data_IF_506629655630
#
_entry.id   IF_506629655630
#
_cell.length_a   1.000
_cell.length_b   1.000
_cell.length_c   1.000
_cell.angle_alpha   90.00
_cell.angle_beta   90.00
_cell.angle_gamma   90.00
#
_symmetry.space_group_name_H-M   'P 1'
#
loop_
_entity.id
_entity.type
_entity.pdbx_description
1 polymer ?
#
# COMPACT_ATOMS: atom_id res chain seq x y z
N UNK A 1 4.41 7.29 -14.20
CA UNK A 1 4.17 6.10 -14.65
C UNK A 1 3.93 5.89 -12.40
N UNK A 2 2.69 5.43 -12.37
CA UNK A 2 2.15 4.80 -11.15
C UNK A 2 1.80 3.01 -11.22
N UNK A 3 2.78 2.65 -9.90
CA UNK A 3 2.95 1.32 -10.51
C UNK A 3 1.40 0.60 -9.47
N UNK A 4 0.68 0.12 -10.62
CA UNK A 4 -0.29 -0.85 -9.95
C UNK A 4 -0.15 -2.39 -9.96
N UNK A 5 -0.55 -2.73 -8.51
CA UNK A 5 -0.35 -4.25 -8.50
C UNK A 5 -1.62 -4.95 -7.83
N UNK A 6 -1.30 -6.39 -8.63
CA UNK A 6 -2.88 -7.12 -8.53
C UNK A 6 -3.18 -7.77 -7.11
N UNK A 7 -1.99 -7.66 -6.12
CA UNK A 7 -2.36 -8.19 -4.52
C UNK A 7 -1.34 -7.77 -4.01
N UNK A 8 -1.66 -7.41 -2.65
CA UNK A 8 -0.43 -7.60 -1.87
C UNK A 8 0.68 -7.59 -1.79
N UNK A 9 0.82 -9.07 -1.80
CA UNK A 9 2.17 -9.60 -2.15
C UNK A 9 3.11 -9.14 -3.33
N UNK A 10 2.26 -8.90 -3.91
CA UNK A 10 3.02 -8.04 -5.54
C UNK A 10 3.76 -7.41 -5.15
N UNK A 11 2.99 -6.06 -4.15
CA UNK A 11 3.42 -4.81 -4.24
C UNK A 11 4.36 -4.89 -2.78
N UNK A 12 4.15 -5.94 -2.39
CA UNK A 12 5.00 -6.32 -1.00
C UNK A 12 6.55 -6.44 -1.49
N UNK A 13 6.47 -7.44 -2.54
CA UNK A 13 8.10 -8.33 -3.47
C UNK A 13 8.52 -7.02 -4.20
N UNK A 14 7.61 -5.58 -4.58
CA UNK A 14 7.86 -4.39 -5.24
C UNK A 14 8.96 -3.52 -4.09
N UNK A 15 8.34 -3.54 -2.75
CA UNK A 15 9.17 -2.86 -2.00
C UNK A 15 10.55 -3.62 -1.48
N UNK A 16 9.95 -5.07 -1.03
CA UNK A 16 11.58 -5.28 -0.87
C UNK A 16 12.69 -5.44 -1.99
N UNK A 17 12.47 -5.30 -3.50
CA UNK A 17 13.31 -4.64 -4.41
C UNK A 17 13.62 -3.45 -4.29
N UNK A 18 12.74 -2.61 -4.22
CA UNK A 18 13.07 -0.87 -3.88
C UNK A 18 14.08 -0.87 -2.87
N UNK A 19 13.73 -1.47 -1.44
CA UNK A 19 14.94 -1.53 -0.34
C UNK A 19 15.98 -2.42 -0.41
N UNK A 20 16.11 -2.97 -1.65
CA UNK A 20 17.78 -3.65 -1.31
C UNK A 20 17.33 -5.02 -0.76
N UNK A 21 16.64 -5.42 -0.45
CA UNK A 21 16.25 -6.42 0.63
C UNK A 21 15.60 -8.12 0.20
N UNK A 22 16.00 -9.13 0.38
CA UNK A 22 15.27 -10.15 -0.18
C UNK A 22 14.66 -10.44 1.05
N UNK A 23 13.13 -10.58 0.44
CA UNK A 23 11.49 -11.09 1.48
C UNK A 23 11.75 -12.25 1.91
N UNK A 24 12.92 -13.49 1.46
CA UNK A 24 13.05 -14.51 2.40
C UNK A 24 13.28 -14.85 3.54
N UNK A 25 14.65 -13.27 4.35
CA UNK A 25 15.10 -13.42 4.94
C UNK A 25 14.97 -11.91 5.71
N UNK A 26 13.76 -10.86 5.16
CA UNK A 26 13.85 -10.06 5.62
C UNK A 26 12.13 -9.89 6.47
N UNK A 27 12.01 -9.66 7.11
CA UNK A 27 10.93 -9.92 8.41
C UNK A 27 9.78 -8.24 7.47
N UNK A 28 8.85 -8.74 7.36
CA UNK A 28 7.99 -7.01 7.14
C UNK A 28 6.83 -7.46 8.58
N UNK A 29 6.89 -6.15 9.07
CA UNK A 29 6.18 -6.08 10.59
C UNK A 29 5.11 -5.52 10.06
N UNK A 30 3.62 -6.33 10.28
CA UNK A 30 2.46 -5.19 9.95
C UNK A 30 2.62 -4.36 10.83
N UNK A 31 2.02 -3.41 10.68
CA UNK A 31 1.39 -1.93 11.25
C UNK A 31 0.25 -1.57 11.80
N UNK A 32 -0.67 -2.07 12.56
CA UNK A 32 -1.83 -1.51 12.74
C UNK A 32 -2.06 -0.23 12.56
N UNK A 33 -3.02 -0.07 12.30
CA UNK A 33 -3.87 1.31 11.75
C UNK A 33 -3.38 2.33 11.42
N UNK A 34 -2.13 1.59 10.58
CA UNK A 34 -1.82 2.72 9.66
C UNK A 34 -2.30 2.95 8.06
N UNK A 35 -2.88 3.91 7.50
CA UNK A 35 -3.82 3.34 6.69
C UNK A 35 -3.18 4.34 5.75
N UNK A 36 -4.13 4.51 4.14
CA UNK A 36 -3.98 5.83 3.42
C UNK A 36 -5.07 6.35 3.77
N UNK A 37 -4.96 7.65 3.90
CA UNK A 37 -5.52 8.63 4.03
C UNK A 37 -6.11 8.82 2.40
N UNK A 38 -7.43 9.46 2.16
CA UNK A 38 -8.21 10.13 1.28
C UNK A 38 -8.58 9.56 -0.39
N UNK A 39 -7.91 8.04 -0.50
CA UNK A 39 -8.42 7.71 -1.89
C UNK A 39 -9.54 6.66 -1.43
N UNK A 40 -10.15 6.61 -0.46
CA UNK A 40 -11.36 5.19 -0.39
C UNK A 40 -12.44 6.71 -0.66
N UNK A 41 -12.05 8.11 -0.05
CA UNK A 41 -13.20 8.99 -0.28
C UNK A 41 -13.18 9.75 -1.94
N UNK A 42 -12.18 9.12 -2.58
CA UNK A 42 -12.25 10.08 -3.96
C UNK A 42 -12.56 8.59 -4.94
N UNK A 43 -12.30 7.66 -4.54
CA UNK A 43 -13.27 6.51 -5.30
C UNK A 43 -15.02 6.46 -4.88
N UNK A 44 -15.13 6.56 -3.96
CA UNK A 44 -16.41 6.36 -3.18
C UNK A 44 -17.36 7.44 -3.29
N UNK A 45 -17.10 8.81 -3.69
CA UNK A 45 -17.54 9.63 -4.09
C UNK A 45 -17.93 9.94 -5.41
N UNK A 46 -17.26 9.15 -6.76
CA UNK A 46 -17.74 9.45 -7.73
C UNK A 46 -19.24 8.30 -8.12
N UNK A 47 -20.23 9.45 -8.59
CA UNK A 47 -21.69 9.29 -8.94
C UNK A 47 -21.83 8.03 -10.06
N UNK A 48 -20.60 8.05 -10.67
CA UNK A 48 -20.77 7.17 -12.12
C UNK A 48 -20.27 5.85 -11.61
N UNK A 49 -20.02 5.76 -10.47
CA UNK A 49 -19.62 3.96 -9.88
C UNK A 49 -20.47 2.89 -9.35
N UNK A 50 -20.88 2.04 -9.81
CA UNK A 50 -21.85 1.09 -9.62
C UNK A 50 -21.71 0.58 -8.41
N UNK A 51 -22.84 0.23 -7.71
CA UNK A 51 -22.75 -0.31 -6.36
C UNK A 51 -21.96 -1.59 -6.32
N UNK A 52 -22.01 -2.52 -6.83
CA UNK A 52 -20.64 -3.52 -6.83
C UNK A 52 -19.64 -3.03 -6.84
N UNK A 53 -18.80 -2.02 -7.41
CA UNK A 53 -17.12 -1.34 -7.58
C UNK A 53 -17.15 -0.46 -6.19
N UNK A 54 -18.04 0.34 -6.04
CA UNK A 54 -18.12 0.90 -4.57
C UNK A 54 -17.90 -0.28 -3.42
N UNK A 55 -18.59 -1.59 -3.15
CA UNK A 55 -18.29 -2.76 -3.08
C UNK A 55 -17.09 -3.38 -2.31
N UNK A 56 -16.54 -3.65 -4.09
CA UNK A 56 -15.13 -3.89 -4.12
C UNK A 56 -14.24 -3.21 -3.48
N UNK A 57 -14.35 -1.57 -3.70
CA UNK A 57 -13.17 -0.54 -3.19
C UNK A 57 -13.46 -0.60 -1.54
N UNK A 58 -14.54 -0.78 -0.92
CA UNK A 58 -14.39 -0.68 0.30
C UNK A 58 -13.29 -2.20 1.04
N UNK A 59 -14.18 -3.58 0.09
CA UNK A 59 -13.45 -4.75 0.36
C UNK A 59 -12.06 -4.80 0.18
N UNK A 60 -11.18 -3.58 -0.45
CA UNK A 60 -9.71 -3.45 -0.85
C UNK A 60 -9.58 -2.22 0.19
N UNK A 61 -10.71 -1.63 0.32
CA UNK A 61 -9.85 -0.65 1.75
C UNK A 61 -9.75 -1.09 3.25
N UNK A 62 -10.57 -2.34 3.37
CA UNK A 62 -10.31 -2.84 4.28
C UNK A 62 -9.04 -4.30 4.27
N UNK A 63 -8.89 -4.11 3.17
CA UNK A 63 -7.79 -5.08 3.00
C UNK A 63 -6.16 -4.49 3.06
N UNK A 64 -6.64 -2.94 2.78
CA UNK A 64 -5.36 -2.41 3.29
C UNK A 64 -4.45 -3.22 4.13
N UNK A 65 -2.97 -2.76 4.17
CA UNK A 65 -1.41 -3.40 5.28
C UNK A 65 -0.85 -2.06 5.26
N UNK A 66 -0.09 -2.11 5.98
CA UNK A 66 1.09 -1.47 6.68
C UNK A 66 2.00 -2.39 6.95
N UNK A 67 3.03 -2.34 6.53
CA UNK A 67 4.52 -3.23 7.06
C UNK A 67 5.57 -1.94 7.24
N UNK A 68 6.15 -2.64 8.81
CA UNK A 68 7.88 -1.90 8.49
C UNK A 68 8.61 -2.81 8.11
N UNK A 69 9.58 -2.23 7.50
CA UNK A 69 11.10 -3.44 7.42
C UNK A 69 12.49 -2.79 7.28
N UNK A 70 13.71 -3.06 7.55
CA UNK A 70 15.00 -2.78 8.00
C UNK A 70 15.45 -2.65 6.17
N UNK A 71 15.78 -1.39 5.42
CA UNK A 71 16.48 -1.86 3.99
C UNK A 71 17.70 -2.43 4.21
N UNK A 72 18.43 -2.68 3.26
CA UNK A 72 19.86 -3.06 2.89
C UNK A 72 20.76 -2.33 3.87
N UNK A 73 20.70 -0.70 4.13
CA UNK A 73 21.25 0.49 4.41
C UNK A 73 20.98 0.87 6.06
N UNK A 74 20.23 -0.32 6.44
CA UNK A 74 19.98 -0.22 7.76
C UNK A 74 18.49 1.15 8.27
N UNK A 75 18.51 0.96 7.39
CA UNK A 75 17.07 2.15 7.64
C UNK A 75 15.85 1.37 7.75
N UNK A 76 14.86 1.70 8.64
CA UNK A 76 13.45 1.50 9.17
C UNK A 76 12.61 1.68 7.77
N UNK A 77 11.88 1.54 7.09
CA UNK A 77 11.01 1.98 6.01
C UNK A 77 9.87 1.55 6.45
N UNK A 78 8.85 2.37 6.51
CA UNK A 78 7.60 2.12 6.40
C UNK A 78 6.70 2.21 5.08
N UNK A 79 5.86 1.38 5.31
CA UNK A 79 4.87 1.22 3.55
C UNK A 79 3.78 0.98 4.07
N UNK A 80 2.78 1.57 2.78
CA UNK A 80 1.68 1.28 3.29
C UNK A 80 0.80 0.51 1.83
N UNK A 81 0.43 -0.08 1.73
CA UNK A 81 -0.32 -1.08 0.35
C UNK A 81 -1.91 -0.87 0.69
N UNK A 82 -2.77 0.39 -0.46
CA UNK A 82 -3.74 0.26 -0.58
C UNK A 82 -4.43 0.72 -0.82
N UNK A 83 -6.04 0.67 -1.92
CA UNK A 83 -6.62 -0.05 -2.94
C UNK A 83 -6.41 1.44 -3.65
N UNK A 84 -6.35 1.06 -5.18
CA UNK A 84 -6.08 1.95 -6.62
C UNK A 84 -7.08 1.45 -7.43
N UNK A 85 -7.77 1.62 -7.88
CA UNK A 85 -9.02 1.81 -8.92
C UNK A 85 -8.99 -0.22 -8.54
N UNK A 86 -8.00 -0.71 -10.33
CA UNK A 86 -8.77 -2.14 -9.85
C UNK A 86 -7.77 -3.32 -9.32
N UNK A 87 -6.89 -2.52 -8.51
CA UNK A 87 -5.70 -2.92 -7.09
C UNK A 87 -5.18 -2.60 -6.29
N UNK A 88 -4.03 -2.79 -6.22
CA UNK A 88 -3.36 -1.83 -5.20
C UNK A 88 -2.36 -1.40 -5.41
N UNK A 89 -1.70 -0.11 -4.76
CA UNK A 89 -1.27 0.84 -5.09
C UNK A 89 0.13 1.10 -3.55
N UNK A 90 1.53 1.71 -3.45
CA UNK A 90 2.24 1.21 -2.48
C UNK A 90 2.61 2.69 -2.07
N UNK A 91 2.83 3.17 -1.35
CA UNK A 91 3.12 4.37 -0.60
C UNK A 91 4.31 4.09 0.70
N UNK A 92 5.56 4.92 0.06
CA UNK A 92 6.55 5.11 1.37
C UNK A 92 6.26 6.58 2.09
N UNK A 93 6.02 5.38 3.50
CA UNK A 93 5.88 6.84 4.66
C UNK A 93 6.84 6.59 5.12
N UNK A 94 7.05 8.81 5.44
CA UNK A 94 8.18 9.27 5.60
C UNK A 94 7.81 9.41 7.53
N UNK A 95 9.36 10.22 8.27
CA UNK A 95 8.94 9.72 9.25
C UNK A 95 7.85 11.12 9.95
N UNK A 96 7.99 12.08 9.39
CA UNK A 96 6.31 13.38 9.87
C UNK A 96 5.37 11.98 8.74
N UNK A 97 4.78 11.27 8.75
CA UNK A 97 3.53 10.84 8.03
C UNK A 97 3.69 11.61 6.45
N UNK A 98 4.22 12.08 5.87
CA UNK A 98 4.05 12.62 4.34
C UNK A 98 4.45 10.79 3.53
N UNK A 99 3.28 10.73 2.90
CA UNK A 99 3.49 9.69 1.67
C UNK A 99 3.80 10.21 0.51
N UNK A 100 5.18 9.23 -0.27
CA UNK A 100 5.36 9.16 -1.86
C UNK A 100 4.88 7.85 -2.59
N UNK A 101 4.09 8.08 -3.49
CA UNK A 101 3.61 7.09 -4.34
C UNK A 101 4.82 6.38 -5.13
N UNK A 102 4.39 5.19 -5.14
CA UNK A 102 6.03 4.64 -6.03
C UNK A 102 4.84 3.93 -7.82
#
# INVERSE_FOLDING_TARGET
MSTMFGNIEEAKAYAAFGGGVDLRTTIFEEVEGLQAADMGAQLLDDPGTSKEVKQEIRDRLNAQKAFKFTNCKGIEVTIVIGPFREGYDLWIIGPQGQAIRL
#
